data_IF_192575733879
#
_entry.id   IF_192575733879
#
_cell.length_a   1.000
_cell.length_b   1.000
_cell.length_c   1.000
_cell.angle_alpha   90.00
_cell.angle_beta   90.00
_cell.angle_gamma   90.00
#
_symmetry.space_group_name_H-M   'P 1'
#
loop_
_entity.id
_entity.type
_entity.pdbx_description
1 polymer ?
#
# COMPACT_ATOMS: atom_id res chain seq x y z
N UNK A 1 -69.84 -69.37 -19.72
CA UNK A 1 -69.42 -68.14 -19.45
C UNK A 1 -68.72 -67.14 -19.91
N UNK A 2 -69.12 -66.25 -20.10
CA UNK A 2 -68.76 -64.78 -21.05
C UNK A 2 -67.52 -64.45 -20.34
N UNK A 3 -66.63 -64.38 -20.62
CA UNK A 3 -65.39 -63.96 -20.22
C UNK A 3 -65.52 -62.20 -20.83
N UNK A 4 -65.11 -61.45 -20.11
CA UNK A 4 -64.62 -59.70 -20.81
C UNK A 4 -63.70 -59.91 -20.90
N UNK A 5 -62.95 -59.49 -21.79
CA UNK A 5 -61.19 -58.59 -21.94
C UNK A 5 -61.79 -57.05 -22.08
N UNK A 6 -61.20 -56.37 -21.23
CA UNK A 6 -61.06 -55.28 -21.60
C UNK A 6 -59.52 -54.66 -21.50
N UNK A 7 -59.35 -53.76 -22.31
CA UNK A 7 -58.31 -53.06 -22.55
C UNK A 7 -58.07 -51.47 -21.79
N UNK A 8 -57.29 -51.75 -20.93
CA UNK A 8 -56.83 -50.34 -20.61
C UNK A 8 -55.93 -49.26 -21.47
N UNK A 9 -55.94 -48.79 -21.61
CA UNK A 9 -55.36 -47.50 -22.66
C UNK A 9 -54.22 -46.65 -21.53
N UNK A 10 -52.25 -46.50 -21.16
CA UNK A 10 -52.13 -46.38 -20.08
C UNK A 10 -51.58 -44.66 -21.35
N UNK A 11 -52.28 -43.58 -20.51
CA UNK A 11 -52.13 -41.99 -20.92
C UNK A 11 -51.04 -41.78 -20.36
N UNK A 12 -49.68 -41.20 -20.41
CA UNK A 12 -49.16 -40.23 -20.18
C UNK A 12 -49.17 -39.08 -19.00
N UNK A 13 -49.84 -38.30 -18.20
CA UNK A 13 -50.59 -37.80 -17.88
C UNK A 13 -48.60 -36.63 -17.75
N UNK A 14 -48.71 -35.31 -18.57
CA UNK A 14 -46.95 -34.47 -18.69
C UNK A 14 -47.49 -33.14 -18.09
N UNK A 15 -48.46 -33.53 -17.05
CA UNK A 15 -49.04 -32.17 -16.40
C UNK A 15 -49.54 -32.73 -14.93
N UNK A 16 -48.32 -32.69 -13.97
CA UNK A 16 -48.72 -32.75 -12.49
C UNK A 16 -48.29 -31.41 -11.67
N UNK A 17 -49.60 -31.01 -10.82
CA UNK A 17 -49.69 -29.64 -10.30
C UNK A 17 -48.56 -29.63 -8.89
N UNK A 18 -48.06 -30.95 -8.73
CA UNK A 18 -47.11 -31.55 -7.66
C UNK A 18 -45.38 -31.27 -8.43
N UNK A 19 -44.56 -29.99 -8.29
CA UNK A 19 -43.41 -29.38 -8.33
C UNK A 19 -42.40 -30.46 -7.30
N UNK A 20 -42.91 -30.83 -6.30
CA UNK A 20 -42.14 -31.41 -5.45
C UNK A 20 -40.80 -32.45 -5.78
N UNK A 21 -41.67 -33.16 -6.65
CA UNK A 21 -40.61 -34.33 -7.34
C UNK A 21 -39.43 -33.86 -7.91
N UNK A 22 -39.69 -32.63 -9.04
CA UNK A 22 -38.83 -32.15 -9.65
C UNK A 22 -37.79 -30.77 -9.18
N UNK A 23 -38.29 -30.36 -7.86
CA UNK A 23 -37.31 -29.21 -6.84
C UNK A 23 -36.32 -30.20 -6.19
N UNK A 24 -37.39 -31.69 -6.32
CA UNK A 24 -36.10 -32.71 -5.16
C UNK A 24 -34.95 -33.01 -6.23
N UNK A 25 -35.19 -32.70 -7.39
CA UNK A 25 -33.81 -33.35 -7.82
C UNK A 25 -33.57 -34.93 -7.73
N UNK A 26 -34.81 -36.08 -7.90
CA UNK A 26 -34.37 -37.11 -7.79
C UNK A 26 -33.76 -37.91 -8.96
N UNK A 27 -32.86 -38.49 -8.22
CA UNK A 27 -32.27 -39.57 -8.92
C UNK A 27 -32.82 -40.87 -9.59
N UNK A 28 -33.18 -41.53 -10.97
CA UNK A 28 -33.81 -42.52 -10.97
C UNK A 28 -33.10 -43.19 -11.46
N UNK A 29 -32.65 -43.12 -12.53
CA UNK A 29 -31.37 -43.85 -13.70
C UNK A 29 -30.41 -42.66 -13.70
N UNK A 30 -29.07 -43.63 -14.54
CA UNK A 30 -28.08 -42.76 -15.05
C UNK A 30 -28.37 -42.41 -16.83
N UNK A 31 -29.63 -42.91 -17.15
CA UNK A 31 -30.61 -42.07 -18.51
C UNK A 31 -31.14 -40.91 -18.08
N UNK A 32 -32.02 -40.67 -17.12
CA UNK A 32 -32.56 -39.29 -15.93
C UNK A 32 -31.34 -38.47 -16.25
N UNK A 33 -30.23 -38.81 -15.33
CA UNK A 33 -29.58 -37.77 -15.08
C UNK A 33 -29.13 -37.33 -16.50
N UNK A 34 -28.67 -37.85 -17.76
CA UNK A 34 -28.70 -37.05 -18.52
C UNK A 34 -29.71 -36.21 -19.45
N UNK A 35 -31.12 -37.21 -19.54
CA UNK A 35 -32.27 -36.05 -19.67
C UNK A 35 -32.06 -34.82 -19.28
N UNK A 36 -31.90 -34.86 -17.81
CA UNK A 36 -31.91 -33.50 -16.85
C UNK A 36 -30.75 -32.77 -17.22
N UNK A 37 -29.71 -32.86 -17.20
CA UNK A 37 -28.60 -32.44 -17.85
C UNK A 37 -29.04 -31.60 -19.41
N UNK A 38 -29.96 -32.42 -20.21
CA UNK A 38 -30.01 -32.06 -21.25
C UNK A 38 -31.27 -31.20 -21.14
N UNK A 39 -32.32 -31.29 -20.16
CA UNK A 39 -33.67 -29.98 -19.74
C UNK A 39 -32.59 -28.66 -19.78
N UNK A 40 -32.05 -28.78 -18.51
CA UNK A 40 -31.25 -27.50 -18.24
C UNK A 40 -30.30 -27.26 -19.30
N UNK A 41 -30.38 -27.73 -20.52
CA UNK A 41 -29.61 -26.94 -21.30
C UNK A 41 -27.54 -26.81 -21.24
N UNK A 42 -27.19 -28.12 -20.67
CA UNK A 42 -25.78 -28.60 -20.14
C UNK A 42 -25.18 -28.72 -21.60
N UNK A 43 -26.19 -29.66 -22.26
CA UNK A 43 -25.42 -29.81 -24.26
C UNK A 43 -25.95 -29.10 -24.61
N UNK A 44 -26.67 -27.90 -24.73
CA UNK A 44 -26.50 -26.36 -25.57
C UNK A 44 -25.37 -26.13 -25.47
N UNK A 45 -24.38 -26.45 -26.23
CA UNK A 45 -22.74 -25.69 -26.33
C UNK A 45 -23.19 -24.85 -27.12
N UNK A 46 -22.91 -23.49 -26.21
CA UNK A 46 -23.23 -22.20 -26.85
C UNK A 46 -21.56 -21.88 -27.32
N UNK A 47 -21.65 -21.04 -28.69
CA UNK A 47 -20.07 -21.04 -28.94
C UNK A 47 -19.22 -19.55 -28.58
N UNK A 48 -19.03 -20.16 -26.87
CA UNK A 48 -18.48 -19.42 -26.52
C UNK A 48 -17.35 -19.79 -25.57
N UNK A 49 -16.01 -19.67 -26.30
CA UNK A 49 -14.81 -19.97 -25.72
C UNK A 49 -14.69 -19.17 -24.27
N UNK A 50 -13.52 -20.22 -23.21
CA UNK A 50 -13.64 -19.93 -22.35
C UNK A 50 -12.11 -19.24 -22.05
N UNK A 51 -11.45 -18.39 -21.75
CA UNK A 51 -9.60 -17.48 -21.99
C UNK A 51 -9.03 -18.89 -21.21
N UNK A 52 -7.90 -19.38 -21.79
CA UNK A 52 -7.06 -20.19 -21.67
C UNK A 52 -5.66 -19.40 -21.15
N UNK A 53 -5.26 -18.32 -21.92
CA UNK A 53 -3.96 -17.45 -21.88
C UNK A 53 -4.46 -16.36 -22.02
N UNK A 54 -3.76 -15.52 -21.03
CA UNK A 54 -3.32 -14.08 -21.06
C UNK A 54 -1.86 -13.78 -21.33
N UNK A 55 -1.85 -12.89 -22.00
CA UNK A 55 -0.19 -12.20 -22.48
C UNK A 55 -0.66 -10.89 -22.05
N UNK A 56 -0.14 -10.15 -21.53
CA UNK A 56 -0.02 -8.68 -20.63
C UNK A 56 1.32 -8.47 -21.06
N UNK A 57 0.77 -6.79 -21.60
CA UNK A 57 2.12 -5.92 -21.61
C UNK A 57 2.02 -4.43 -21.09
N UNK A 58 2.47 -4.30 -19.91
CA UNK A 58 2.60 -3.48 -18.96
C UNK A 58 3.54 -2.61 -18.58
N UNK A 59 3.26 -1.20 -18.71
CA UNK A 59 5.18 -0.30 -19.06
C UNK A 59 4.64 0.21 -17.33
N UNK A 60 6.22 0.21 -16.82
CA UNK A 60 6.12 0.76 -15.73
C UNK A 60 7.31 1.85 -15.42
N UNK A 61 6.91 2.19 -14.11
CA UNK A 61 7.60 3.66 -13.70
C UNK A 61 7.63 3.34 -12.32
N UNK A 62 9.17 2.93 -11.51
CA UNK A 62 9.34 3.19 -10.82
C UNK A 62 8.97 4.60 -10.25
N UNK A 63 8.89 4.71 -8.55
CA UNK A 63 8.91 6.37 -8.15
C UNK A 63 10.27 7.16 -8.11
N UNK A 64 10.80 8.24 -8.55
CA UNK A 64 11.91 8.90 -8.26
C UNK A 64 11.63 10.08 -7.71
N UNK A 65 11.05 10.73 -7.38
CA UNK A 65 11.48 11.96 -6.95
C UNK A 65 9.84 12.10 -5.61
N UNK A 66 10.06 12.48 -4.52
CA UNK A 66 9.06 12.84 -3.32
C UNK A 66 9.44 14.44 -2.83
N UNK A 67 8.16 15.04 -2.75
CA UNK A 67 8.69 16.27 -2.06
C UNK A 67 7.24 16.62 -0.93
N UNK A 68 8.02 16.63 0.34
CA UNK A 68 6.92 17.33 0.92
C UNK A 68 6.05 18.36 0.88
N UNK A 69 5.40 18.36 1.62
CA UNK A 69 4.54 19.11 1.79
C UNK A 69 3.65 19.41 0.33
N UNK A 70 2.39 20.54 -0.03
CA UNK A 70 1.60 20.83 -1.10
C UNK A 70 2.58 21.41 -2.24
N UNK A 71 3.19 21.31 -3.08
CA UNK A 71 4.08 21.30 -4.47
C UNK A 71 2.60 22.11 -5.17
N UNK A 72 2.58 23.53 -5.06
CA UNK A 72 1.22 24.33 -5.66
C UNK A 72 2.28 24.60 -7.17
N UNK A 73 3.15 24.22 -7.48
CA UNK A 73 4.49 24.95 -8.61
C UNK A 73 5.07 23.77 -9.11
N UNK A 74 5.23 24.02 -10.20
CA UNK A 74 6.84 23.41 -10.42
C UNK A 74 7.88 23.15 -9.89
N UNK A 75 7.95 22.02 -8.65
CA UNK A 75 9.63 22.36 -8.18
C UNK A 75 10.37 20.92 -8.30
N UNK A 76 11.62 20.94 -8.00
CA UNK A 76 12.39 19.89 -8.14
C UNK A 76 12.79 19.15 -6.77
N UNK A 77 11.99 18.06 -6.68
CA UNK A 77 11.38 17.18 -5.87
C UNK A 77 13.14 16.26 -5.37
N UNK A 78 13.09 16.01 -3.94
CA UNK A 78 14.04 15.55 -3.15
C UNK A 78 14.43 13.95 -4.23
N UNK A 79 15.45 13.04 -4.85
CA UNK A 79 15.48 11.82 -5.07
C UNK A 79 14.58 10.90 -4.15
N UNK A 80 14.18 9.95 -4.82
CA UNK A 80 14.20 8.70 -4.02
C UNK A 80 13.93 7.31 -4.74
N UNK A 81 14.08 6.36 -3.74
CA UNK A 81 13.98 5.40 -4.44
C UNK A 81 13.48 4.05 -3.36
N UNK A 82 12.40 3.49 -3.68
CA UNK A 82 11.23 2.81 -3.54
C UNK A 82 12.11 1.67 -2.99
N UNK A 83 13.12 1.15 -3.41
CA UNK A 83 13.81 -0.12 -2.90
C UNK A 83 14.28 -0.44 -1.90
N UNK A 84 14.70 1.13 -1.33
CA UNK A 84 15.23 1.38 -0.39
C UNK A 84 14.56 2.18 0.97
N UNK A 85 14.15 2.52 0.82
CA UNK A 85 13.32 3.06 2.01
C UNK A 85 11.41 3.50 1.53
N UNK A 86 10.80 2.80 2.34
CA UNK A 86 9.38 2.86 2.49
C UNK A 86 8.88 4.83 2.24
N UNK A 87 7.89 4.90 2.04
CA UNK A 87 7.31 6.58 2.14
C UNK A 87 7.06 7.10 3.45
N UNK A 88 6.26 5.87 3.97
CA UNK A 88 6.01 6.86 6.01
C UNK A 88 7.44 7.02 6.79
N UNK A 89 8.73 6.09 6.36
CA UNK A 89 9.96 6.66 7.22
C UNK A 89 10.38 7.74 6.45
N UNK A 90 9.81 8.09 5.10
CA UNK A 90 10.25 9.44 4.54
C UNK A 90 9.61 10.62 4.51
N UNK A 91 8.58 10.72 4.95
CA UNK A 91 7.40 11.75 4.92
C UNK A 91 6.80 11.75 6.55
N UNK A 92 7.00 11.14 7.45
CA UNK A 92 6.60 11.26 8.63
C UNK A 92 8.18 11.98 9.76
N UNK A 93 9.10 11.66 8.92
CA UNK A 93 10.48 11.62 9.84
C UNK A 93 10.10 12.99 10.07
N UNK A 94 10.50 13.02 11.82
CA UNK A 94 10.54 14.78 12.05
C UNK A 94 12.52 14.74 12.85
N UNK A 95 12.72 15.81 12.78
CA UNK A 95 14.03 16.25 13.40
C UNK A 95 14.04 15.73 14.80
N UNK A 96 14.40 14.58 14.79
CA UNK A 96 14.65 13.98 16.03
C UNK A 96 16.19 14.30 16.12
N UNK A 97 16.57 14.64 17.15
CA UNK A 97 17.75 15.55 17.58
C UNK A 97 18.03 14.54 19.28
N UNK A 98 18.19 13.34 19.28
CA UNK A 98 17.65 12.63 20.62
C UNK A 98 18.88 12.80 21.10
N UNK A 99 20.05 13.21 20.31
CA UNK A 99 21.16 13.03 20.85
C UNK A 99 22.17 14.35 20.59
N UNK A 100 21.69 15.39 21.82
CA UNK A 100 21.70 16.91 21.99
C UNK A 100 22.19 16.78 23.60
N UNK A 101 22.45 17.87 24.16
CA UNK A 101 22.95 18.24 25.51
C UNK A 101 21.45 18.46 26.35
N UNK A 102 20.57 18.56 25.62
CA UNK A 102 18.79 18.95 25.82
C UNK A 102 18.63 17.65 26.80
N UNK A 103 17.62 18.02 27.69
CA UNK A 103 17.08 16.88 28.32
C UNK A 103 16.54 15.47 27.68
N UNK A 104 16.08 15.90 26.71
CA UNK A 104 15.02 14.83 25.52
C UNK A 104 15.71 14.11 24.63
N UNK A 105 17.22 14.16 24.68
CA UNK A 105 18.35 13.86 24.05
C UNK A 105 19.66 13.03 25.15
N UNK A 106 19.37 12.76 26.44
CA UNK A 106 19.98 12.28 27.50
C UNK A 106 19.99 10.84 27.62
N UNK A 107 19.17 10.30 27.69
CA UNK A 107 18.70 8.89 27.87
C UNK A 107 19.94 8.18 26.82
N UNK A 108 19.30 8.07 25.40
CA UNK A 108 19.86 7.69 24.27
C UNK A 108 21.05 8.29 23.93
N UNK A 109 21.67 9.43 24.07
CA UNK A 109 22.91 9.90 24.09
C UNK A 109 24.03 9.01 26.13
N UNK A 110 23.33 8.71 26.67
CA UNK A 110 23.85 7.72 27.37
C UNK A 110 24.24 6.84 26.97
N UNK A 111 23.04 5.92 26.18
CA UNK A 111 23.06 3.84 25.53
C UNK A 111 23.90 4.56 24.54
N UNK A 112 24.04 5.20 23.93
CA UNK A 112 25.07 5.73 22.28
C UNK A 112 26.28 5.56 22.80
N UNK A 113 26.72 6.40 23.90
CA UNK A 113 28.27 6.55 24.79
C UNK A 113 28.27 4.65 25.44
N UNK A 114 27.50 4.06 26.15
CA UNK A 114 27.51 2.92 26.57
C UNK A 114 28.04 1.50 25.53
N UNK A 115 27.05 1.94 24.53
CA UNK A 115 27.67 0.73 23.08
C UNK A 115 29.16 1.13 22.69
N UNK A 116 29.55 2.77 22.60
CA UNK A 116 30.79 2.96 22.15
C UNK A 116 31.69 2.14 22.84
N UNK A 117 31.70 1.95 24.21
CA UNK A 117 32.25 1.47 25.29
C UNK A 117 32.21 -0.46 25.45
N UNK A 118 31.32 -0.73 25.05
CA UNK A 118 31.17 -2.19 24.90
C UNK A 118 31.56 -2.68 23.48
N UNK A 119 31.53 -1.54 22.39
CA UNK A 119 32.34 -2.42 21.05
C UNK A 119 33.88 -2.04 21.29
N UNK A 120 34.64 -1.22 22.25
CA UNK A 120 35.64 -1.69 22.62
C UNK A 120 36.39 -2.57 23.16
N UNK A 121 35.88 -3.37 23.81
CA UNK A 121 35.88 -4.50 24.41
C UNK A 121 36.70 -4.47 25.41
N UNK A 122 36.87 -5.17 26.21
CA UNK A 122 37.31 -5.46 27.92
C UNK A 122 38.44 -4.56 28.28
N UNK A 123 39.44 -4.67 27.33
CA UNK A 123 40.84 -4.55 27.43
C UNK A 123 41.28 -3.05 26.65
N UNK A 124 40.70 -2.40 25.47
CA UNK A 124 40.32 -1.13 25.31
C UNK A 124 39.53 -0.05 26.01
N UNK A 125 38.10 -0.87 26.72
CA UNK A 125 37.69 -0.20 27.29
C UNK A 125 38.39 0.31 28.87
N UNK A 126 38.81 -0.71 29.33
CA UNK A 126 39.83 -0.59 30.26
C UNK A 126 40.88 0.34 30.78
N UNK A 127 41.13 0.34 30.11
CA UNK A 127 42.70 1.71 29.37
C UNK A 127 41.75 2.53 29.00
N UNK A 128 40.61 2.84 28.09
CA UNK A 128 40.24 4.70 27.40
C UNK A 128 39.18 4.90 27.99
N UNK A 129 38.10 4.07 28.95
CA UNK A 129 36.99 4.50 29.56
C UNK A 129 36.77 5.84 30.75
N UNK A 130 38.02 6.31 31.41
CA UNK A 130 38.30 7.61 32.35
C UNK A 130 39.01 8.69 31.34
N UNK A 131 39.51 8.50 30.07
CA UNK A 131 39.99 9.71 29.62
C UNK A 131 38.58 9.92 28.47
N UNK A 132 37.32 9.14 27.92
CA UNK A 132 36.69 9.43 27.63
C UNK A 132 35.29 9.81 28.33
N UNK A 133 35.10 9.60 29.07
CA UNK A 133 34.06 9.89 30.59
C UNK A 133 34.31 11.58 30.80
N UNK A 134 35.77 11.44 31.20
CA UNK A 134 36.83 12.98 31.52
C UNK A 134 36.05 13.63 29.87
N UNK A 135 36.53 13.14 29.13
CA UNK A 135 36.89 14.47 27.66
C UNK A 135 34.96 14.78 27.33
N UNK A 136 34.30 13.76 27.16
CA UNK A 136 32.89 13.76 26.88
C UNK A 136 31.93 13.67 27.86
N UNK A 137 32.31 14.67 28.79
CA UNK A 137 31.62 14.48 30.51
C UNK A 137 29.86 14.68 30.01
N UNK A 138 29.10 14.30 30.71
CA UNK A 138 27.66 14.79 30.87
C UNK A 138 27.05 15.35 31.59
N UNK A 139 26.59 16.19 31.20
CA UNK A 139 25.95 17.56 32.20
C UNK A 139 25.38 16.57 33.72
N UNK A 140 25.30 18.00 34.66
CA UNK A 140 25.02 17.19 36.03
C UNK A 140 23.54 17.57 36.40
N UNK A 141 22.70 16.28 36.47
CA UNK A 141 21.34 16.11 36.66
C UNK A 141 20.88 17.26 37.22
N UNK A 142 21.42 17.62 38.36
CA UNK A 142 20.69 18.54 39.65
C UNK A 142 20.45 19.82 38.34
N UNK A 143 21.11 20.37 37.27
CA UNK A 143 20.12 21.16 36.49
C UNK A 143 19.09 21.12 35.98
N UNK A 144 18.61 19.24 35.75
CA UNK A 144 17.81 19.26 35.10
C UNK A 144 16.15 18.95 36.28
N UNK A 145 16.83 18.59 37.44
CA UNK A 145 15.48 18.35 38.13
C UNK A 145 14.56 19.21 38.94
N UNK A 146 15.17 20.49 38.71
CA UNK A 146 13.85 21.79 38.61
C UNK A 146 12.90 22.12 37.72
N UNK A 147 12.95 21.32 36.64
CA UNK A 147 11.42 21.30 35.86
C UNK A 147 10.30 20.77 36.13
N UNK A 148 9.39 21.63 35.93
CA UNK A 148 8.31 20.97 36.41
C UNK A 148 7.65 19.56 35.54
N UNK A 149 8.28 19.24 35.08
CA UNK A 149 7.63 18.09 33.59
C UNK A 149 8.80 16.81 33.97
N UNK A 150 9.62 17.02 34.91
CA UNK A 150 11.21 15.58 34.59
C UNK A 150 10.10 14.07 34.52
N UNK A 151 11.34 13.58 33.81
CA UNK A 151 10.54 12.04 34.16
C UNK A 151 11.47 12.08 34.70
N UNK A 152 11.02 10.73 36.24
CA UNK A 152 12.03 10.45 37.16
C UNK A 152 12.32 9.04 36.37
N UNK A 153 12.18 8.51 36.05
CA UNK A 153 12.83 6.88 35.46
C UNK A 153 13.97 7.83 34.52
N UNK A 154 13.82 8.00 33.77
CA UNK A 154 14.87 9.38 32.87
C UNK A 154 16.36 9.17 33.65
N UNK A 155 15.71 10.51 34.83
CA UNK A 155 16.25 10.93 35.37
C UNK A 155 17.34 9.94 36.61
N UNK A 156 16.83 8.86 37.35
CA UNK A 156 17.63 7.77 37.60
C UNK A 156 18.42 6.97 37.18
N UNK A 157 17.98 7.09 35.88
CA UNK A 157 18.78 5.99 34.89
C UNK A 157 20.16 6.48 34.82
N UNK A 158 19.83 8.34 34.11
CA UNK A 158 20.69 9.57 33.96
C UNK A 158 21.77 8.90 35.96
N UNK A 159 21.29 9.47 36.98
CA UNK A 159 22.15 9.27 37.83
C UNK A 159 23.07 8.03 37.82
N UNK A 160 22.58 6.93 37.36
CA UNK A 160 23.86 5.66 37.51
C UNK A 160 25.10 6.23 36.53
N UNK A 161 24.62 6.60 35.47
CA UNK A 161 25.20 6.42 34.33
C UNK A 161 26.16 7.63 34.01
N UNK A 162 25.97 8.61 34.93
CA UNK A 162 26.65 10.06 35.07
C UNK A 162 28.10 9.49 35.72
N UNK A 163 29.33 10.20 34.74
CA UNK A 163 30.47 9.77 35.32
C UNK A 163 30.97 7.99 35.32
N UNK A 164 29.86 7.17 34.27
CA UNK A 164 30.19 6.10 34.01
C UNK A 164 30.17 6.05 32.79
N UNK A 165 29.45 6.40 31.97
CA UNK A 165 29.70 6.30 30.52
C UNK A 165 29.95 8.04 29.84
N UNK A 166 30.58 8.13 28.60
CA UNK A 166 30.51 9.50 28.20
C UNK A 166 28.95 9.51 27.50
N UNK A 167 29.44 10.65 27.11
CA UNK A 167 27.61 11.25 26.40
C UNK A 167 28.30 10.53 24.64
N UNK A 168 27.80 10.26 23.95
CA UNK A 168 27.60 9.49 23.07
C UNK A 168 27.36 10.42 21.51
N UNK A 169 26.21 11.40 21.66
CA UNK A 169 26.00 12.95 21.16
C UNK A 169 27.56 13.70 21.31
N UNK A 170 28.37 13.55 22.00
CA UNK A 170 29.57 14.55 22.06
C UNK A 170 30.74 13.55 21.22
N UNK A 171 30.73 12.56 21.63
CA UNK A 171 31.33 11.29 20.61
C UNK A 171 31.03 11.78 19.32
N UNK A 172 29.80 11.68 18.96
CA UNK A 172 29.33 11.49 17.35
C UNK A 172 30.03 12.79 16.86
N UNK A 173 29.79 13.90 17.53
CA UNK A 173 30.59 15.02 17.01
C UNK A 173 31.91 15.03 17.01
N UNK A 174 32.54 14.46 17.99
CA UNK A 174 33.88 14.98 18.21
C UNK A 174 34.70 13.81 16.91
N UNK A 175 33.63 12.31 16.38
CA UNK A 175 34.22 11.71 15.32
C UNK A 175 33.87 12.52 13.70
N UNK A 176 32.80 13.14 13.80
CA UNK A 176 32.52 13.64 12.68
C UNK A 176 33.66 15.09 12.11
N UNK A 177 34.56 15.71 13.16
CA UNK A 177 35.18 16.66 13.22
C UNK A 177 36.61 16.14 13.24
N UNK A 178 36.83 14.84 13.43
CA UNK A 178 38.15 14.05 13.29
C UNK A 178 38.61 14.48 14.73
N UNK A 179 38.18 14.83 16.33
CA UNK A 179 39.04 14.45 17.05
C UNK A 179 38.94 13.68 17.94
N UNK A 180 37.70 12.44 17.84
CA UNK A 180 37.98 11.82 18.58
C UNK A 180 38.92 10.74 18.43
N UNK A 181 39.64 10.37 17.37
CA UNK A 181 40.81 9.52 17.19
C UNK A 181 42.28 10.12 18.01
N UNK A 182 41.89 11.81 18.37
CA UNK A 182 43.25 12.16 18.98
C UNK A 182 43.23 12.08 20.50
N UNK A 183 42.22 11.18 20.79
CA UNK A 183 41.96 10.70 22.24
C UNK A 183 42.31 9.22 22.78
N UNK A 184 43.35 8.79 21.66
CA UNK A 184 43.69 7.44 21.60
C UNK A 184 45.63 7.08 21.41
N UNK A 185 46.09 6.07 21.99
CA UNK A 185 47.53 5.97 21.69
C UNK A 185 47.99 5.90 20.23
N UNK A 186 48.81 6.15 19.52
CA UNK A 186 48.63 5.71 18.53
C UNK A 186 49.00 4.09 18.13
N UNK A 187 49.68 3.08 19.25
CA UNK A 187 49.56 2.02 18.56
C UNK A 187 48.12 1.39 18.91
N UNK A 188 47.26 1.80 19.18
CA UNK A 188 45.79 1.43 19.67
C UNK A 188 45.10 2.02 17.98
N UNK A 189 45.23 3.15 17.67
CA UNK A 189 44.36 3.78 16.33
C UNK A 189 43.82 3.11 15.62
N UNK A 190 44.48 1.93 14.99
CA UNK A 190 44.30 1.21 13.57
C UNK A 190 43.54 0.12 13.94
N UNK A 191 42.85 -0.41 15.32
CA UNK A 191 42.30 -1.24 15.78
C UNK A 191 41.07 -0.50 16.15
N UNK A 192 40.51 0.71 16.64
CA UNK A 192 39.86 1.37 16.92
C UNK A 192 38.73 2.59 16.24
N UNK A 193 39.68 2.47 14.83
CA UNK A 193 39.10 3.17 13.64
C UNK A 193 37.93 2.02 13.19
N UNK A 194 38.09 1.12 12.46
CA UNK A 194 37.13 0.26 12.17
C UNK A 194 35.69 0.44 12.98
N UNK A 195 35.95 0.31 14.60
CA UNK A 195 35.37 0.78 15.53
C UNK A 195 33.97 1.70 15.64
N UNK A 196 35.19 2.66 15.86
CA UNK A 196 34.27 4.29 15.37
C UNK A 196 33.39 4.21 14.12
N UNK A 197 33.92 3.63 12.96
CA UNK A 197 33.34 3.47 11.63
C UNK A 197 31.60 2.37 11.73
N UNK A 198 32.20 1.47 12.28
CA UNK A 198 30.94 0.68 12.73
C UNK A 198 29.94 1.11 13.54
N UNK A 199 30.33 2.38 14.87
CA UNK A 199 29.58 2.90 15.71
C UNK A 199 28.62 3.83 14.92
N UNK A 200 29.59 4.35 14.11
CA UNK A 200 28.56 5.55 13.77
C UNK A 200 28.02 5.39 12.23
N UNK A 201 27.96 4.37 11.87
CA UNK A 201 27.14 3.44 10.97
C UNK A 201 25.73 3.41 11.81
N UNK A 202 26.05 2.33 13.16
CA UNK A 202 24.94 1.82 13.94
C UNK A 202 24.16 3.28 13.91
N UNK A 203 25.20 4.45 15.10
CA UNK A 203 24.57 5.55 14.99
C UNK A 203 23.58 6.03 14.11
N UNK A 204 23.71 6.64 13.20
CA UNK A 204 22.98 6.93 11.93
C UNK A 204 21.83 6.09 11.60
N UNK A 205 21.82 5.28 11.37
CA UNK A 205 20.79 4.21 11.13
C UNK A 205 19.65 4.18 12.55
N UNK A 206 19.95 4.59 13.53
CA UNK A 206 18.67 4.36 14.57
C UNK A 206 17.43 5.24 14.10
N UNK A 207 17.81 6.64 13.52
CA UNK A 207 16.66 7.13 13.01
C UNK A 207 16.60 7.80 11.89
N UNK A 208 15.22 7.28 10.82
CA UNK A 208 15.57 8.24 9.49
C UNK A 208 15.09 9.88 10.30
N UNK A 209 15.89 10.85 9.79
CA UNK A 209 15.29 12.18 9.73
C UNK A 209 15.58 12.82 8.48
N UNK A 210 15.05 14.22 8.77
CA UNK A 210 14.29 14.84 6.77
C UNK A 210 16.23 15.46 6.42
N UNK A 211 16.77 15.35 5.21
CA UNK A 211 17.95 15.66 5.14
C UNK A 211 17.98 17.42 5.10
N UNK A 212 16.52 18.07 5.20
CA UNK A 212 16.37 19.48 5.03
C UNK A 212 15.34 19.91 6.27
N UNK A 213 15.26 20.65 7.04
CA UNK A 213 14.42 20.69 8.27
C UNK A 213 14.12 21.69 7.63
N UNK A 214 13.61 22.46 7.19
CA UNK A 214 12.80 23.22 6.36
C UNK A 214 11.52 23.04 6.16
N UNK A 215 11.82 21.77 5.10
CA UNK A 215 10.91 20.78 4.27
C UNK A 215 10.04 19.78 5.41
N UNK A 216 9.09 20.19 6.18
CA UNK A 216 8.16 19.25 6.54
C UNK A 216 7.59 18.92 5.59
N UNK A 217 6.37 17.65 5.95
CA UNK A 217 5.32 17.32 5.38
C UNK A 217 3.76 17.55 6.20
N UNK A 218 4.13 17.82 7.31
CA UNK A 218 3.46 18.02 8.49
C UNK A 218 2.57 19.29 7.83
N UNK A 219 1.49 19.28 7.92
CA UNK A 219 0.59 20.40 8.70
C UNK A 219 -0.30 20.75 9.56
N UNK A 220 0.66 21.12 10.71
CA UNK A 220 -0.20 21.47 12.20
C UNK A 220 -1.46 22.32 11.97
N UNK A 221 -1.99 23.19 11.33
CA UNK A 221 -3.35 23.59 11.37
C UNK A 221 -4.35 22.69 11.28
N UNK A 222 -4.07 21.55 10.27
CA UNK A 222 -5.11 20.30 9.68
C UNK A 222 -4.47 18.69 10.54
N UNK A 223 -3.56 18.78 11.28
CA UNK A 223 -3.00 17.72 12.22
C UNK A 223 -2.74 16.54 10.74
N UNK A 224 -2.29 16.56 9.83
CA UNK A 224 -2.21 15.78 9.04
C UNK A 224 -0.86 16.40 8.23
N UNK A 225 -0.12 14.89 7.40
CA UNK A 225 1.25 15.15 6.53
C UNK A 225 0.12 15.52 5.22
N UNK A 226 0.96 16.25 4.20
CA UNK A 226 0.88 16.18 2.97
C UNK A 226 1.96 16.31 2.05
N UNK A 227 1.98 15.30 0.94
CA UNK A 227 3.57 15.30 -0.05
C UNK A 227 2.97 14.53 -1.35
N UNK A 228 3.98 15.36 -2.32
CA UNK A 228 3.74 14.77 -3.62
C UNK A 228 5.29 13.56 -3.93
N UNK A 229 4.44 12.63 -4.97
CA UNK A 229 5.27 11.78 -5.36
C UNK A 229 5.17 11.66 -7.19
N UNK A 230 6.60 11.66 -7.67
CA UNK A 230 6.40 11.63 -9.13
C UNK A 230 7.44 10.39 -9.85
N UNK A 231 7.14 9.48 -11.03
CA UNK A 231 7.99 8.59 -11.45
C UNK A 231 7.90 9.15 -13.35
N UNK A 232 8.50 8.69 -13.98
CA UNK A 232 9.55 9.30 -15.59
C UNK A 232 8.57 8.50 -15.98
N UNK A 233 7.23 8.48 -16.70
CA UNK A 233 6.04 7.20 -17.03
C UNK A 233 6.36 8.11 -18.52
N UNK A 234 5.30 7.03 -19.20
CA UNK A 234 5.75 7.05 -20.81
C UNK A 234 7.22 6.63 -21.61
N UNK A 235 7.12 5.17 -22.20
CA UNK A 235 8.49 4.89 -22.46
C UNK A 235 9.33 5.29 -23.60
N UNK A 236 8.10 6.02 -24.57
CA UNK A 236 8.23 5.95 -26.18
C UNK A 236 8.13 8.09 -26.41
N UNK A 237 7.81 8.56 -25.07
CA UNK A 237 7.75 10.27 -25.12
C UNK A 237 7.46 10.57 -23.78
N UNK A 238 9.03 10.93 -23.14
CA UNK A 238 9.37 11.52 -21.89
C UNK A 238 8.72 12.17 -21.44
N UNK A 239 8.03 11.69 -20.38
CA UNK A 239 7.06 12.09 -19.61
C UNK A 239 6.86 12.16 -18.07
N UNK A 240 6.27 12.82 -16.96
CA UNK A 240 6.43 12.34 -15.58
C UNK A 240 4.54 12.44 -15.52
N UNK A 241 4.27 11.46 -14.19
CA UNK A 241 3.59 11.59 -13.53
C UNK A 241 3.16 11.73 -12.25
N UNK A 242 2.99 12.95 -11.49
CA UNK A 242 2.81 13.41 -10.37
C UNK A 242 1.44 12.88 -9.47
N UNK A 243 1.73 12.58 -8.43
CA UNK A 243 0.38 12.05 -7.70
C UNK A 243 0.88 12.61 -6.34
N UNK A 244 -0.32 13.30 -5.48
CA UNK A 244 0.04 14.39 -4.25
C UNK A 244 -1.19 13.37 -3.38
N UNK A 245 -1.00 12.91 -2.30
CA UNK A 245 -1.28 12.85 -1.11
C UNK A 245 -1.83 14.12 -0.44
N UNK A 246 -3.09 14.63 -0.42
CA UNK A 246 -3.28 15.76 0.28
C UNK A 246 -3.91 15.77 1.97
N UNK A 247 -4.33 14.62 2.22
CA UNK A 247 -4.55 14.88 3.44
C UNK A 247 -4.00 12.54 4.32
N UNK A 248 -2.82 12.66 4.56
CA UNK A 248 -2.49 11.50 4.99
C UNK A 248 -2.37 11.92 6.69
N UNK A 249 -2.54 10.83 7.38
CA UNK A 249 -3.02 10.71 8.84
C UNK A 249 -2.92 9.32 9.13
N UNK A 250 -3.08 8.30 8.91
CA UNK A 250 -3.19 7.02 9.29
C UNK A 250 -1.98 5.53 9.19
N UNK A 251 -0.69 6.59 8.67
CA UNK A 251 0.31 6.09 9.28
C UNK A 251 0.35 4.73 8.18
N UNK A 252 -0.55 4.62 6.48
CA UNK A 252 -0.04 4.21 5.95
C UNK A 252 -0.71 4.14 4.72
N UNK A 253 0.13 5.03 3.96
CA UNK A 253 -0.70 5.74 2.64
C UNK A 253 -1.00 4.18 1.50
N UNK A 254 -1.88 4.36 1.11
CA UNK A 254 -2.37 3.41 -0.10
C UNK A 254 -2.89 4.25 -1.43
N UNK A 255 -2.90 3.79 -2.51
CA UNK A 255 -3.43 4.05 -3.71
C UNK A 255 -4.15 5.35 -3.68
N UNK A 256 -5.44 4.77 -2.86
CA UNK A 256 -6.29 5.35 -3.06
C UNK A 256 -6.59 6.98 -1.96
N UNK A 257 -5.09 6.79 -1.32
CA UNK A 257 -4.97 8.42 -1.07
C UNK A 257 -3.96 8.79 -1.74
N UNK A 258 -3.91 9.09 -2.80
CA UNK A 258 -3.47 9.75 -4.08
C UNK A 258 -4.22 10.33 -4.99
N UNK A 259 -3.78 11.54 -5.48
CA UNK A 259 -4.18 12.12 -6.53
C UNK A 259 -3.25 12.66 -7.61
N UNK A 260 -3.90 12.12 -9.03
CA UNK A 260 -3.42 12.38 -10.32
C UNK A 260 -3.32 14.23 -10.12
N UNK A 261 -1.96 14.77 -10.47
CA UNK A 261 -2.29 16.21 -10.53
C UNK A 261 -1.83 16.79 -11.70
N UNK A 262 -2.53 17.20 -12.63
CA UNK A 262 -2.24 18.03 -13.81
C UNK A 262 -1.73 19.33 -13.91
N UNK A 263 -0.40 19.25 -14.55
CA UNK A 263 0.53 20.73 -15.14
C UNK A 263 0.99 20.69 -13.76
N UNK A 264 1.71 19.88 -12.95
CA UNK A 264 2.77 19.81 -12.15
C UNK A 264 4.16 18.84 -12.70
N UNK A 265 5.00 19.22 -11.67
CA UNK A 265 6.54 18.49 -11.81
C UNK A 265 7.37 18.25 -11.11
N UNK A 266 7.94 17.35 -10.75
CA UNK A 266 8.80 17.04 -9.98
C UNK A 266 10.37 16.93 -10.12
N UNK A 267 10.32 17.19 -11.76
CA UNK A 267 11.25 16.50 -12.19
C UNK A 267 11.78 15.43 -12.50
N UNK A 268 10.65 14.53 -12.58
CA UNK A 268 10.94 12.89 -12.33
C UNK A 268 11.50 12.52 -14.12
N UNK A 269 11.06 13.80 -14.49
CA UNK A 269 11.51 13.53 -16.36
C UNK A 269 12.82 13.52 -16.72
N UNK A 270 13.78 14.29 -15.50
CA UNK A 270 15.10 14.06 -15.76
C UNK A 270 16.02 12.52 -15.60
N UNK A 271 14.58 11.99 -14.37
CA UNK A 271 15.06 10.14 -14.70
C UNK A 271 14.77 9.27 -15.11
N UNK A 272 14.29 9.96 -16.41
CA UNK A 272 13.81 9.08 -17.29
C UNK A 272 14.72 8.58 -18.18
N UNK A 273 14.86 7.25 -19.27
CA UNK A 273 16.04 6.98 -19.85
C UNK A 273 16.78 7.45 -20.51
N UNK A 274 15.46 8.21 -21.57
CA UNK A 274 16.14 8.66 -22.56
C UNK A 274 16.63 9.83 -22.28
N UNK A 275 16.96 10.29 -20.59
CA UNK A 275 17.02 11.66 -20.46
C UNK A 275 18.34 11.55 -19.38
N UNK A 276 18.37 10.25 -18.80
CA UNK A 276 19.36 9.76 -17.68
C UNK A 276 19.98 8.00 -18.35
N UNK A 277 21.25 8.31 -19.09
CA UNK A 277 21.46 6.85 -19.48
C UNK A 277 21.78 5.70 -18.58
N UNK A 278 21.69 6.21 -16.68
CA UNK A 278 21.90 5.22 -15.89
C UNK A 278 20.66 4.68 -15.51
N UNK A 279 19.71 5.48 -15.79
CA UNK A 279 18.24 4.91 -16.01
C UNK A 279 17.54 4.03 -16.66
N UNK A 280 16.88 2.84 -15.48
CA UNK A 280 16.32 1.99 -16.52
C UNK A 280 14.31 2.14 -16.05
N UNK A 281 14.50 3.58 -16.24
CA UNK A 281 12.25 3.78 -15.88
C UNK A 281 12.27 4.82 -16.97
N UNK A 282 11.21 4.32 -18.08
CA UNK A 282 10.28 3.56 -17.30
C UNK A 282 10.69 2.24 -17.98
N UNK A 283 10.15 1.12 -18.06
CA UNK A 283 10.54 -0.23 -18.36
C UNK A 283 9.14 -1.22 -18.37
N UNK A 284 9.35 -2.12 -19.36
CA UNK A 284 7.96 -2.86 -19.76
C UNK A 284 7.95 -5.03 -19.02
N UNK A 285 7.03 -4.81 -18.81
CA UNK A 285 6.79 -6.46 -18.10
C UNK A 285 5.71 -6.74 -18.83
N UNK A 286 6.76 -8.14 -19.48
CA UNK A 286 5.61 -9.04 -20.48
C UNK A 286 5.25 -10.07 -19.63
N UNK A 287 4.56 -10.03 -19.49
CA UNK A 287 3.60 -10.97 -18.44
C UNK A 287 2.46 -12.27 -19.42
N UNK A 288 3.04 -13.76 -19.24
CA UNK A 288 1.40 -14.53 -19.89
C UNK A 288 1.43 -15.30 -18.52
N UNK A 289 0.37 -15.57 -18.58
CA UNK A 289 -0.71 -16.11 -17.29
C UNK A 289 -1.64 -17.02 -17.42
N UNK A 290 -2.69 -17.93 -16.98
CA UNK A 290 -3.67 -18.33 -16.74
C UNK A 290 -4.81 -17.38 -16.29
N UNK A 291 -5.95 -17.00 -16.65
CA UNK A 291 -7.10 -16.44 -15.84
C UNK A 291 -7.45 -17.32 -14.93
N UNK A 292 -8.03 -17.12 -13.97
CA UNK A 292 -8.45 -17.77 -12.68
C UNK A 292 -10.32 -16.86 -13.29
N UNK A 293 -11.28 -17.94 -12.64
CA UNK A 293 -12.77 -17.45 -13.14
C UNK A 293 -12.61 -16.94 -10.97
N UNK A 294 -13.02 -16.38 -10.74
CA UNK A 294 -13.74 -15.44 -10.01
C UNK A 294 -14.42 -16.17 -9.11
N UNK A 295 -14.05 -16.19 -7.93
CA UNK A 295 -14.80 -17.48 -6.59
C UNK A 295 -14.85 -16.20 -5.45
N UNK A 296 -16.18 -16.55 -4.82
CA UNK A 296 -16.60 -15.98 -3.69
C UNK A 296 -17.32 -16.70 -2.58
N UNK A 297 -16.91 -16.65 -1.50
CA UNK A 297 -18.06 -17.11 -0.41
C UNK A 297 -19.38 -17.09 -0.59
N UNK A 298 -19.85 -18.17 -0.98
CA UNK A 298 -21.48 -18.21 -1.46
C UNK A 298 -21.91 -18.24 -2.74
N UNK A 299 -20.85 -18.53 -3.47
CA UNK A 299 -20.89 -18.15 -4.83
C UNK A 299 -21.70 -19.66 -4.90
N UNK A 300 -22.87 -18.94 -6.06
CA UNK A 300 -23.47 -20.42 -7.04
C UNK A 300 -22.83 -21.27 -7.62
N UNK A 301 -22.97 -22.61 -7.52
CA UNK A 301 -22.46 -24.13 -8.09
C UNK A 301 -22.45 -23.63 -10.00
N UNK A 302 -21.48 -23.23 -10.51
CA UNK A 302 -21.46 -23.92 -12.14
C UNK A 302 -22.23 -25.03 -12.85
N UNK A 303 -22.47 -26.03 -11.77
CA UNK A 303 -23.04 -27.29 -12.01
C UNK A 303 -24.21 -27.33 -11.52
N UNK A 304 -25.34 -27.83 -12.27
CA UNK A 304 -26.84 -28.70 -12.32
C UNK A 304 -27.22 -28.71 -10.68
N UNK A 305 -26.02 -29.62 -10.16
CA UNK A 305 -26.58 -29.79 -8.69
C UNK A 305 -24.85 -29.58 -8.17
N UNK A 306 -25.15 -28.99 -6.97
CA UNK A 306 -24.43 -29.04 -6.21
C UNK A 306 -24.85 -28.17 -4.65
N UNK A 307 -24.78 -28.71 -3.39
CA UNK A 307 -24.93 -28.06 -2.23
C UNK A 307 -23.94 -26.50 -2.06
N UNK A 308 -24.32 -25.46 -1.95
CA UNK A 308 -23.71 -24.31 -1.53
C UNK A 308 -23.68 -24.77 0.01
N UNK A 309 -22.50 -23.58 0.27
CA UNK A 309 -22.08 -23.31 1.58
C UNK A 309 -23.14 -22.54 2.44
N UNK A 310 -23.29 -23.23 3.33
CA UNK A 310 -24.43 -22.25 4.49
C UNK A 310 -23.90 -20.86 5.18
N UNK A 311 -22.53 -20.70 5.26
CA UNK A 311 -22.24 -19.96 5.85
C UNK A 311 -22.39 -18.45 5.05
N UNK A 312 -22.98 -18.36 4.12
CA UNK A 312 -23.12 -16.91 3.07
C UNK A 312 -24.60 -17.36 2.32
N UNK A 313 -25.84 -16.99 2.66
CA UNK A 313 -27.16 -17.23 2.03
C UNK A 313 -26.88 -15.58 1.78
N UNK A 314 -27.31 -15.58 -0.19
CA UNK A 314 -27.56 -14.08 -0.82
C UNK A 314 -28.87 -14.34 -1.09
N UNK A 315 -29.77 -15.96 -0.66
CA UNK A 315 -31.53 -15.58 -0.87
C UNK A 315 -32.04 -15.26 0.51
N UNK A 316 -31.29 -14.96 1.51
CA UNK A 316 -31.66 -14.28 3.04
C UNK A 316 -31.49 -13.02 3.12
N UNK A 317 -31.18 -12.12 2.31
CA UNK A 317 -30.83 -10.83 1.84
C UNK A 317 -32.47 -10.31 1.14
N UNK A 318 -32.73 -9.87 2.71
CA UNK A 318 -34.03 -9.16 2.73
C UNK A 318 -33.54 -7.07 2.39
N UNK A 319 -33.95 -6.51 0.96
CA UNK A 319 -33.83 -5.44 0.55
C UNK A 319 -34.85 -4.66 0.69
N UNK A 320 -34.69 -3.35 1.20
CA UNK A 320 -36.14 -2.82 0.48
C UNK A 320 -36.02 -2.04 -0.33
N UNK A 321 -37.07 -1.34 -0.98
CA UNK A 321 -37.42 -0.90 -2.65
C UNK A 321 -35.98 0.22 -2.96
N UNK A 322 -35.91 0.95 -2.11
CA UNK A 322 -34.47 2.11 -1.76
C UNK A 322 -33.12 1.51 -1.51
N UNK A 323 -32.87 0.32 -1.13
CA UNK A 323 -31.61 -0.46 -1.31
C UNK A 323 -31.11 -0.60 -2.53
N UNK A 324 -30.78 -0.25 -3.71
CA UNK A 324 -30.88 -0.25 -4.87
C UNK A 324 -29.08 -1.01 -5.32
N UNK A 325 -28.35 -0.51 -4.19
CA UNK A 325 -26.98 -1.11 -4.00
C UNK A 325 -27.14 -2.46 -3.91
N UNK A 326 -27.37 -3.18 -2.51
CA UNK A 326 -28.20 -4.07 -2.12
C UNK A 326 -28.09 -5.29 -2.85
N UNK A 327 -29.65 -4.47 -3.43
CA UNK A 327 -30.28 -5.57 -5.05
C UNK A 327 -29.49 -5.96 -6.11
N UNK A 328 -28.44 -4.35 -6.60
CA UNK A 328 -27.63 -4.84 -7.66
C UNK A 328 -26.44 -5.85 -7.51
N UNK A 329 -25.69 -5.80 -5.92
CA UNK A 329 -24.84 -6.76 -5.37
C UNK A 329 -25.52 -7.94 -5.42
N UNK A 330 -26.52 -8.55 -4.82
CA UNK A 330 -27.60 -9.87 -4.84
C UNK A 330 -27.62 -10.37 -6.37
N UNK A 331 -28.15 -9.35 -7.56
CA UNK A 331 -28.20 -9.46 -8.64
C UNK A 331 -27.11 -9.84 -9.59
N UNK A 332 -26.20 -9.44 -9.40
CA UNK A 332 -24.68 -9.73 -9.47
C UNK A 332 -24.44 -11.33 -9.37
N UNK A 333 -23.94 -11.11 -7.53
CA UNK A 333 -23.69 -12.53 -7.11
C UNK A 333 -24.42 -14.05 -7.92
N UNK A 334 -26.17 -13.51 -7.74
CA UNK A 334 -26.90 -14.71 -7.96
C UNK A 334 -26.64 -15.24 -10.05
N UNK A 335 -26.48 -13.89 -10.24
CA UNK A 335 -27.12 -14.48 -11.94
C UNK A 335 -26.25 -13.56 -12.71
N UNK A 336 -24.83 -13.18 -12.28
CA UNK A 336 -23.95 -12.28 -13.53
C UNK A 336 -21.99 -12.87 -12.92
N UNK A 337 -22.48 -13.84 -11.77
CA UNK A 337 -20.86 -13.89 -11.78
C UNK A 337 -20.01 -14.83 -12.16
N UNK A 338 -20.86 -16.02 -13.24
CA UNK A 338 -19.91 -17.06 -13.85
C UNK A 338 -19.01 -16.77 -14.83
N UNK A 339 -19.14 -15.75 -15.21
CA UNK A 339 -18.32 -15.04 -16.92
C UNK A 339 -16.93 -14.31 -16.43
N UNK A 340 -17.07 -14.13 -15.35
CA UNK A 340 -15.80 -13.30 -14.53
C UNK A 340 -14.30 -13.83 -14.43
N UNK A 341 -13.15 -13.42 -14.66
CA UNK A 341 -11.82 -13.50 -15.08
C UNK A 341 -11.06 -13.24 -13.92
N UNK A 342 -10.13 -13.27 -13.19
CA UNK A 342 -9.09 -12.45 -12.45
C UNK A 342 -7.81 -13.47 -12.94
N UNK A 343 -6.65 -11.59 -13.56
CA UNK A 343 -5.74 -12.31 -14.02
C UNK A 343 -4.56 -11.72 -12.87
N UNK A 344 -3.74 -12.02 -12.65
CA UNK A 344 -2.70 -12.03 -11.53
C UNK A 344 -1.60 -11.19 -12.29
N UNK A 345 -1.37 -9.89 -12.24
CA UNK A 345 -0.02 -9.04 -12.46
C UNK A 345 0.58 -8.50 -11.26
N UNK A 346 1.63 -8.79 -11.36
CA UNK A 346 2.64 -8.91 -10.68
C UNK A 346 3.78 -7.53 -10.92
N UNK A 347 3.60 -6.50 -9.54
CA UNK A 347 4.14 -5.18 -10.11
C UNK A 347 5.11 -5.01 -8.84
N UNK A 348 6.50 -4.25 -9.24
CA UNK A 348 7.27 -4.04 -8.47
C UNK A 348 6.72 -2.77 -7.44
N UNK A 349 7.67 -3.23 -6.61
CA UNK A 349 6.61 -1.74 -5.38
C UNK A 349 7.43 -0.54 -5.26
N UNK A 350 6.43 0.59 -5.17
CA UNK A 350 6.85 2.07 -5.38
C UNK A 350 7.24 2.18 -7.40
N UNK A 351 5.74 1.00 -7.72
CA UNK A 351 5.81 1.53 -9.27
C UNK A 351 4.37 2.51 -9.76
N UNK A 352 4.34 2.63 -10.64
CA UNK A 352 3.62 3.55 -11.05
C UNK A 352 3.02 2.62 -12.77
N UNK A 353 1.94 1.66 -13.04
CA UNK A 353 1.77 0.61 -14.07
C UNK A 353 0.73 1.29 -15.17
N UNK A 354 0.83 1.29 -16.55
CA UNK A 354 0.01 1.04 -17.36
C UNK A 354 -0.39 -0.21 -18.40
N UNK A 355 -1.45 -1.07 -18.25
CA UNK A 355 -1.72 -1.86 -19.09
C UNK A 355 -1.78 -1.33 -20.56
N UNK A 356 -0.53 -1.43 -21.65
CA UNK A 356 -0.73 -1.33 -22.94
C UNK A 356 -1.45 -2.21 -23.64
N UNK A 357 -1.14 -3.39 -23.24
CA UNK A 357 -2.21 -4.44 -24.35
C UNK A 357 -2.16 -5.57 -23.49
N UNK A 358 -3.66 -6.08 -23.12
CA UNK A 358 -4.02 -7.46 -22.51
C UNK A 358 -4.22 -8.16 -23.90
N UNK A 359 -3.97 -9.52 -24.34
CA UNK A 359 -4.16 -10.38 -25.30
C UNK A 359 -5.02 -11.66 -24.58
N UNK A 360 -6.80 -12.09 -24.76
CA UNK A 360 -6.92 -13.43 -24.54
C UNK A 360 -6.69 -14.08 -25.50
N UNK A 361 -5.97 -15.80 -24.91
CA UNK A 361 -6.60 -16.74 -26.38
C UNK A 361 -7.59 -17.56 -25.53
N UNK A 362 -8.55 -17.94 -26.40
CA UNK A 362 -9.88 -18.40 -25.61
C UNK A 362 -9.25 -20.21 -26.25
N UNK A 363 -9.95 -20.87 -25.76
CA UNK A 363 -10.42 -22.24 -26.01
C UNK A 363 -10.07 -23.11 -27.00
N UNK A 364 -10.61 -21.91 -28.28
CA UNK A 364 -10.35 -22.34 -29.65
C UNK A 364 -9.47 -21.57 -30.36
N UNK A 365 -8.52 -21.37 -29.53
CA UNK A 365 -7.42 -20.51 -30.17
C UNK A 365 -7.93 -19.12 -30.35
N UNK A 366 -8.57 -18.61 -30.43
CA UNK A 366 -9.41 -17.16 -31.09
C UNK A 366 -8.25 -16.30 -30.26
N UNK A 367 -7.58 -14.93 -31.05
CA UNK A 367 -6.99 -14.10 -29.75
C UNK A 367 -7.72 -12.86 -29.81
N UNK A 368 -7.94 -12.43 -28.73
CA UNK A 368 -8.49 -11.12 -28.62
C UNK A 368 -7.83 -10.23 -28.25
N UNK A 369 -7.75 -9.03 -28.85
CA UNK A 369 -7.58 -7.94 -27.74
C UNK A 369 -8.44 -7.12 -27.13
N UNK A 370 -8.29 -6.73 -25.40
CA UNK A 370 -8.90 -6.83 -24.71
C UNK A 370 -8.80 -5.34 -24.54
N UNK A 371 -9.62 -4.04 -24.75
CA UNK A 371 -9.48 -3.05 -24.54
C UNK A 371 -9.48 -2.61 -22.99
N UNK A 372 -8.39 -1.40 -22.91
CA UNK A 372 -9.24 -0.90 -21.50
C UNK A 372 -10.63 -0.72 -21.11
N UNK A 373 -11.49 -0.43 -20.28
CA UNK A 373 -12.98 0.14 -20.17
C UNK A 373 -12.75 1.35 -20.33
N UNK A 374 -11.78 1.87 -20.20
CA UNK A 374 -11.92 3.79 -21.01
C UNK A 374 -11.56 3.47 -22.17
N UNK A 375 -11.16 2.90 -23.07
CA UNK A 375 -11.10 2.89 -24.37
C UNK A 375 -12.34 2.51 -24.97
N UNK A 376 -13.11 1.65 -24.49
CA UNK A 376 -14.48 1.24 -25.04
C UNK A 376 -15.57 2.54 -24.91
N UNK A 377 -15.71 3.12 -24.14
CA UNK A 377 -15.72 4.37 -23.54
C UNK A 377 -15.27 5.45 -24.80
N UNK A 378 -14.36 5.32 -24.99
CA UNK A 378 -14.14 6.42 -25.79
C UNK A 378 -14.76 6.10 -27.71
N UNK A 379 -15.26 5.04 -27.99
CA UNK A 379 -15.34 4.92 -29.20
C UNK A 379 -17.49 4.28 -29.43
N UNK A 380 -18.14 5.14 -28.58
CA UNK A 380 -19.29 5.96 -28.88
C UNK A 380 -20.23 4.59 -28.54
N UNK A 381 -19.80 3.58 -28.05
CA UNK A 381 -20.81 2.28 -27.62
C UNK A 381 -21.62 1.98 -26.79
N UNK A 382 -21.72 3.21 -25.74
CA UNK A 382 -22.73 3.93 -24.57
C UNK A 382 -22.30 5.03 -23.97
N UNK A 383 -23.07 6.27 -24.06
CA UNK A 383 -22.80 7.15 -23.53
C UNK A 383 -23.28 7.72 -22.10
N UNK A 384 -23.99 6.39 -21.93
CA UNK A 384 -24.76 6.80 -19.67
C UNK A 384 -23.62 5.28 -19.39
N UNK A 385 -22.84 4.74 -19.72
CA UNK A 385 -21.88 3.80 -19.27
C UNK A 385 -20.59 4.60 -18.76
N UNK A 386 -20.57 5.94 -19.61
CA UNK A 386 -19.08 6.47 -20.03
C UNK A 386 -18.03 7.22 -18.84
N UNK A 387 -19.05 6.86 -17.74
CA UNK A 387 -18.78 7.93 -16.46
C UNK A 387 -18.29 7.21 -15.15
N UNK A 388 -18.52 5.58 -15.17
CA UNK A 388 -18.34 4.82 -13.99
C UNK A 388 -17.30 3.96 -13.86
N UNK A 389 -16.10 4.50 -13.07
CA UNK A 389 -15.12 3.82 -12.96
C UNK A 389 -14.37 3.52 -11.28
N UNK A 390 -14.04 2.26 -11.40
CA UNK A 390 -13.81 2.00 -10.03
C UNK A 390 -12.22 1.73 -9.61
N UNK A 391 -11.61 1.60 -8.89
CA UNK A 391 -10.29 1.37 -8.63
C UNK A 391 -9.06 2.22 -9.39
N UNK A 392 -9.57 3.39 -9.92
CA UNK A 392 -8.33 4.10 -10.36
C UNK A 392 -8.31 5.22 -9.72
N UNK A 393 -6.65 5.75 -10.10
CA UNK A 393 -6.55 6.91 -9.28
C UNK A 393 -7.02 8.34 -9.73
N UNK A 394 -7.82 9.18 -9.08
CA UNK A 394 -8.47 10.16 -9.15
C UNK A 394 -7.80 11.37 -9.42
N UNK A 395 -8.26 12.59 -10.24
CA UNK A 395 -7.87 13.75 -10.60
C UNK A 395 -7.99 14.59 -9.57
N UNK A 396 -6.53 15.24 -9.03
CA UNK A 396 -6.91 16.75 -8.56
C UNK A 396 -7.68 17.89 -8.61
N UNK A 397 -9.35 17.86 -8.35
CA UNK A 397 -9.78 19.08 -8.98
C UNK A 397 -9.82 20.36 -8.54
N UNK A 398 -8.79 20.64 -7.69
CA UNK A 398 -8.61 21.92 -6.93
C UNK A 398 -8.50 22.89 -7.80
N UNK A 399 -7.33 22.77 -9.18
CA UNK A 399 -6.82 23.61 -9.88
C UNK A 399 -7.95 23.53 -11.48
N UNK A 400 -8.42 22.38 -11.77
CA UNK A 400 -9.57 22.52 -12.73
C UNK A 400 -10.17 23.75 -12.85
N UNK A 401 -9.77 24.27 -13.82
CA UNK A 401 -10.62 25.96 -14.67
C UNK A 401 -11.84 25.36 -15.34
N UNK A 402 -11.83 24.11 -15.66
CA UNK A 402 -12.69 23.63 -17.03
C UNK A 402 -13.35 22.30 -16.37
N UNK A 403 -14.41 22.33 -16.98
CA UNK A 403 -15.25 21.20 -17.03
C UNK A 403 -15.45 20.68 -18.14
N UNK A 404 -14.42 20.65 -19.08
CA UNK A 404 -14.30 20.46 -20.47
C UNK A 404 -12.67 19.66 -20.79
N UNK A 405 -13.05 17.98 -21.06
CA UNK A 405 -11.78 17.35 -20.96
C UNK A 405 -11.03 17.33 -20.15
N UNK A 406 -11.09 16.68 -19.22
CA UNK A 406 -10.25 16.03 -18.09
C UNK A 406 -9.74 14.90 -18.96
N UNK A 407 -8.05 15.39 -19.05
CA UNK A 407 -6.85 14.85 -19.38
C UNK A 407 -6.84 13.45 -18.76
N UNK A 408 -6.85 12.50 -19.45
CA UNK A 408 -7.69 11.12 -19.14
C UNK A 408 -5.80 10.46 -18.91
N UNK A 409 -5.49 10.41 -17.71
CA UNK A 409 -4.12 9.74 -17.73
C UNK A 409 -4.76 8.69 -16.42
N UNK A 410 -5.79 8.50 -16.41
CA UNK A 410 -6.24 7.61 -15.17
C UNK A 410 -6.41 6.24 -15.42
N UNK A 411 -5.42 5.48 -16.17
CA UNK A 411 -5.33 4.38 -16.62
C UNK A 411 -4.12 3.37 -15.75
N UNK A 412 -3.49 4.27 -14.66
CA UNK A 412 -2.49 3.93 -13.61
C UNK A 412 -2.79 3.24 -12.11
N UNK A 413 -2.59 2.01 -12.50
CA UNK A 413 -2.37 0.91 -11.09
C UNK A 413 -0.94 1.98 -10.67
N UNK A 414 -1.24 2.29 -9.19
CA UNK A 414 -0.58 2.78 -8.52
C UNK A 414 -0.11 1.58 -7.71
N UNK A 415 1.25 1.02 -7.31
CA UNK A 415 1.39 0.13 -6.00
C UNK A 415 2.46 0.84 -4.94
N UNK A 416 2.01 1.66 -3.61
CA UNK A 416 2.97 2.11 -3.09
C UNK A 416 3.89 1.89 -2.45
N UNK A 417 5.11 2.27 -2.20
CA UNK A 417 6.24 1.46 -1.35
C UNK A 417 5.93 1.70 0.54
N UNK A 418 5.01 0.84 0.60
CA UNK A 418 4.58 0.90 2.55
C UNK A 418 5.16 -0.26 2.90
N UNK A 419 5.39 0.38 4.35
CA UNK A 419 5.54 -0.86 5.02
C UNK A 419 4.46 -2.10 5.46
N UNK A 420 5.20 -2.93 5.07
CA UNK A 420 4.29 -4.22 5.05
C UNK A 420 3.98 -4.67 7.08
N UNK A 421 4.86 -4.53 7.56
CA UNK A 421 4.22 -4.99 9.16
C UNK A 421 5.14 -3.75 10.13
N UNK A 422 4.56 -2.79 10.89
CA UNK A 422 4.81 -1.74 12.01
C UNK A 422 5.22 -2.41 13.39
N UNK A 423 6.04 -2.06 14.28
CA UNK A 423 5.44 -2.53 15.33
C UNK A 423 5.68 -1.30 16.29
N UNK A 424 4.76 -0.86 17.00
CA UNK A 424 4.28 0.35 17.55
C UNK A 424 4.87 0.03 19.16
N UNK A 425 4.87 1.05 19.83
CA UNK A 425 5.02 0.98 21.43
C UNK A 425 3.31 1.41 21.92
N UNK A 426 3.45 0.89 22.94
CA UNK A 426 2.01 2.03 23.11
C UNK A 426 1.82 3.09 23.26
N UNK A 427 1.04 3.83 23.20
CA UNK A 427 0.78 5.67 23.08
C UNK A 427 1.63 5.99 24.53
N UNK A 428 1.82 7.46 24.50
CA UNK A 428 2.89 7.87 25.66
C UNK A 428 1.36 8.39 25.94
N UNK A 429 0.45 9.64 25.11
CA UNK A 429 -0.34 9.92 24.92
C UNK A 429 -1.44 9.39 24.44
N UNK A 430 -2.78 10.10 24.40
CA UNK A 430 -4.07 9.44 23.60
C UNK A 430 -4.97 10.45 23.64
N UNK A 431 -4.63 11.63 22.67
CA UNK A 431 -6.19 12.97 22.78
C UNK A 431 -7.29 12.55 21.56
N UNK A 432 -8.10 12.50 22.07
CA UNK A 432 -9.27 12.38 21.29
C UNK A 432 -10.01 13.81 20.87
N UNK A 433 -9.86 14.32 19.71
CA UNK A 433 -10.61 15.56 19.30
C UNK A 433 -12.32 15.57 18.82
N UNK A 434 -13.14 15.31 19.28
CA UNK A 434 -14.39 15.34 19.03
C UNK A 434 -15.29 16.67 18.51
N UNK A 435 -15.57 16.88 17.87
CA UNK A 435 -16.95 17.77 17.49
C UNK A 435 -18.33 17.53 18.05
N UNK A 436 -19.00 18.74 18.90
CA UNK A 436 -19.82 19.18 19.39
C UNK A 436 -21.03 19.90 18.60
N UNK A 437 -21.64 19.13 17.80
CA UNK A 437 -22.49 19.61 16.74
C UNK A 437 -23.52 20.49 17.71
N UNK A 438 -24.01 20.25 18.72
CA UNK A 438 -25.10 21.05 18.96
C UNK A 438 -24.78 22.01 20.02
N UNK A 439 -23.57 21.86 20.61
CA UNK A 439 -22.46 23.17 20.96
C UNK A 439 -22.03 24.04 19.97
N UNK A 440 -22.08 23.41 18.81
CA UNK A 440 -20.74 24.57 18.19
C UNK A 440 -19.34 23.97 18.19
N UNK A 441 -19.19 23.47 19.38
CA UNK A 441 -17.71 22.97 19.81
C UNK A 441 -17.08 21.87 19.07
N UNK A 442 -15.66 22.36 19.58
CA UNK A 442 -14.47 21.42 19.17
C UNK A 442 -14.06 20.53 20.43
N UNK A 443 -13.60 19.31 21.33
CA UNK A 443 -13.29 19.04 22.12
C UNK A 443 -11.65 18.79 21.95
N UNK A 444 -11.40 18.73 22.50
CA UNK A 444 -10.00 17.64 22.96
C UNK A 444 -9.82 16.72 24.34
N UNK A 445 -9.74 15.83 24.39
CA UNK A 445 -9.96 15.10 25.54
C UNK A 445 -8.85 14.44 25.77
N UNK A 446 -7.90 14.40 26.65
CA UNK A 446 -6.59 13.31 26.92
C UNK A 446 -7.18 12.33 28.00
#
# INVERSE_FOLDING_TARGET
MTSITSWTRLEPITQNDDIKPALQARIFDPVWMLTRQWQVGEFQGEDAGSPIVTKIDAECALLSRVQPGNAETAVTGMPYNPKVQPLEPFIECESVCPLSDSIEGLVQSAEAGQHFLRLLGIELEKKYRSVLVNRFARPAIDQFSAKENSDPNGLRFLRIMTGRVPNGAKLMLAYRQNELISQFDTADVNIILPIAEAWSKWYNALFVKPDDQTQTAWSSERMEYAFSIAAPTDIESPSETVLCAREYFDGHPDWYDFQYRQQSSLGAIQDHRANNPNSENPFLIEQSTIPAPVTYPGMPAMRWWEFEDADVNFGAVESAPDELIRMLMVAFAVSYANDWFVVPLELPVGSLCHIKSLVVTDTFGVKSLIPSSKATTESGISSLSSSWRMFELSEDRVNSVSTASASTKSDLFFLPPTLLIVSESKPLEDVLILRDEMANLAWAIE
#
